data_IF_957287631496
#
_entry.id   IF_957287631496
#
_cell.length_a   1.000
_cell.length_b   1.000
_cell.length_c   1.000
_cell.angle_alpha   90.00
_cell.angle_beta   90.00
_cell.angle_gamma   90.00
#
_symmetry.space_group_name_H-M   'P 1'
#
loop_
_entity.id
_entity.type
_entity.pdbx_description
1 polymer ?
#
# COMPACT_ATOMS: atom_id res chain seq x y z
N UNK A 1 -47.36 -19.22 -5.60
CA UNK A 1 -45.73 -18.91 -6.10
C UNK A 1 -45.78 -17.34 -6.10
N UNK A 2 -45.57 -16.91 -5.05
CA UNK A 2 -45.55 -15.43 -4.78
C UNK A 2 -43.79 -14.86 -5.33
N UNK A 3 -44.02 -14.30 -6.35
CA UNK A 3 -43.12 -13.79 -7.02
C UNK A 3 -42.59 -11.86 -6.59
N UNK A 4 -43.65 -11.74 -5.71
CA UNK A 4 -43.29 -10.16 -5.47
C UNK A 4 -42.49 -9.71 -4.11
N UNK A 5 -41.71 -11.03 -3.99
CA UNK A 5 -40.45 -10.51 -2.95
C UNK A 5 -39.75 -9.21 -3.50
N UNK A 6 -39.22 -7.97 -3.34
CA UNK A 6 -38.32 -6.90 -3.96
C UNK A 6 -37.15 -7.54 -3.20
N UNK A 7 -36.13 -7.24 -3.93
CA UNK A 7 -34.32 -7.92 -4.05
C UNK A 7 -34.28 -6.82 -3.44
N UNK A 8 -33.89 -7.04 -1.55
CA UNK A 8 -33.51 -5.76 -0.46
C UNK A 8 -31.88 -5.28 -1.21
N UNK A 9 -32.18 -4.49 -1.86
CA UNK A 9 -30.91 -3.56 -2.40
C UNK A 9 -30.45 -3.10 -0.70
N UNK A 10 -29.78 -4.08 -0.25
CA UNK A 10 -28.62 -3.93 1.23
C UNK A 10 -27.42 -3.10 0.35
N UNK A 11 -27.94 -1.84 1.10
CA UNK A 11 -27.21 -0.71 1.37
C UNK A 11 -25.27 -0.84 0.72
N UNK A 12 -25.28 -0.59 -0.19
CA UNK A 12 -23.82 -0.33 -0.78
C UNK A 12 -23.06 0.21 -0.06
N UNK A 13 -23.84 1.70 0.40
CA UNK A 13 -23.13 2.41 1.15
C UNK A 13 -22.23 2.23 2.69
N UNK A 14 -22.91 0.94 3.26
CA UNK A 14 -22.18 0.75 4.75
C UNK A 14 -20.48 -0.06 4.45
N UNK A 15 -20.69 -0.40 2.82
CA UNK A 15 -19.91 -1.44 2.54
C UNK A 15 -18.34 -0.46 2.34
N UNK A 16 -18.59 0.85 1.66
CA UNK A 16 -17.75 1.85 1.82
C UNK A 16 -17.18 2.40 2.49
N UNK A 17 -17.97 2.91 3.72
CA UNK A 17 -17.18 3.29 4.87
C UNK A 17 -16.33 2.14 6.06
N UNK A 18 -16.57 1.24 5.36
CA UNK A 18 -15.57 -0.29 6.59
C UNK A 18 -14.41 -0.01 5.72
N UNK A 19 -13.75 0.18 4.15
CA UNK A 19 -12.35 0.40 3.98
C UNK A 19 -12.21 1.97 3.74
N UNK A 20 -12.79 2.63 4.57
CA UNK A 20 -11.68 3.89 4.16
C UNK A 20 -11.00 4.21 4.59
N UNK A 21 -10.29 3.38 5.70
CA UNK A 21 -8.51 3.36 5.77
C UNK A 21 -7.83 2.90 4.71
N UNK A 22 -8.14 1.99 4.04
CA UNK A 22 -7.59 1.51 2.98
C UNK A 22 -7.46 2.48 1.87
N UNK A 23 -8.93 3.13 1.09
CA UNK A 23 -9.14 3.75 0.11
C UNK A 23 -8.39 5.02 0.61
N UNK A 24 -8.11 5.79 1.33
CA UNK A 24 -7.07 6.77 1.73
C UNK A 24 -5.78 6.59 1.97
N UNK A 25 -5.61 5.11 2.40
CA UNK A 25 -3.85 5.00 2.30
C UNK A 25 -3.45 4.91 0.81
N UNK A 26 -4.51 4.26 0.04
CA UNK A 26 -4.11 4.09 -1.44
C UNK A 26 -4.34 5.36 -2.11
N UNK A 27 -4.80 6.51 -1.99
CA UNK A 27 -5.23 8.00 -2.77
C UNK A 27 -3.55 8.01 -2.15
N UNK A 28 -3.27 8.15 -0.83
CA UNK A 28 -1.86 9.22 -0.29
C UNK A 28 -0.92 8.51 -1.08
N UNK A 29 -0.61 6.83 -1.30
CA UNK A 29 0.27 6.26 -2.05
C UNK A 29 0.91 6.66 -3.43
N UNK A 30 -0.51 6.69 -4.12
CA UNK A 30 -0.61 6.78 -5.30
C UNK A 30 0.11 8.55 -5.81
N UNK A 31 -0.87 9.30 -4.76
CA UNK A 31 -0.30 10.85 -4.93
C UNK A 31 1.19 11.12 -4.40
N UNK A 32 1.67 10.10 -3.51
CA UNK A 32 2.95 10.42 -3.25
C UNK A 32 4.51 9.93 -4.51
N UNK A 33 3.74 8.61 -4.87
CA UNK A 33 4.22 8.09 -6.04
C UNK A 33 4.53 9.09 -7.49
N UNK A 34 2.91 9.69 -7.33
CA UNK A 34 3.31 10.55 -8.85
C UNK A 34 3.83 11.90 -8.09
N UNK A 35 4.05 12.20 -7.23
CA UNK A 35 4.67 13.39 -6.79
C UNK A 35 6.57 13.16 -7.01
N UNK A 36 6.94 11.85 -6.55
CA UNK A 36 8.22 11.64 -7.13
C UNK A 36 8.15 11.58 -8.72
N UNK A 37 7.44 11.11 -9.52
CA UNK A 37 7.84 10.72 -10.46
C UNK A 37 7.94 12.35 -11.53
N UNK A 38 7.43 13.04 -10.68
CA UNK A 38 7.10 14.47 -10.99
C UNK A 38 8.99 15.17 -10.75
N UNK A 39 9.02 14.84 -9.86
CA UNK A 39 10.59 15.21 -9.25
C UNK A 39 11.27 14.74 -10.02
N UNK A 40 11.10 13.83 -10.76
CA UNK A 40 12.09 12.76 -11.45
C UNK A 40 12.00 13.76 -13.05
N UNK A 41 11.09 13.78 -13.44
CA UNK A 41 10.94 14.64 -15.03
C UNK A 41 11.17 15.84 -14.65
N UNK A 42 11.51 16.84 -13.27
CA UNK A 42 11.70 17.93 -13.39
C UNK A 42 12.96 18.06 -13.13
N UNK A 43 13.86 17.27 -12.41
CA UNK A 43 15.17 17.36 -12.04
C UNK A 43 15.94 16.35 -12.99
N UNK A 44 15.44 15.72 -13.60
CA UNK A 44 16.54 14.76 -14.88
C UNK A 44 17.04 13.82 -13.76
N UNK A 45 17.00 13.62 -12.68
CA UNK A 45 17.87 12.54 -12.23
C UNK A 45 17.98 11.09 -13.18
N UNK A 46 19.35 10.34 -12.30
CA UNK A 46 18.95 9.37 -13.11
C UNK A 46 17.96 7.84 -12.90
N UNK A 47 17.43 7.40 -13.52
CA UNK A 47 15.90 6.37 -13.22
C UNK A 47 16.61 4.87 -12.69
N UNK A 48 18.06 4.76 -12.80
CA UNK A 48 18.96 3.65 -12.48
C UNK A 48 19.93 3.64 -11.35
N UNK A 49 20.31 3.05 -10.81
CA UNK A 49 20.69 2.28 -9.11
C UNK A 49 20.45 2.61 -8.12
N UNK A 50 20.73 2.24 -6.76
CA UNK A 50 20.46 1.96 -5.51
C UNK A 50 19.70 3.30 -5.16
N UNK A 51 20.10 4.22 -5.64
CA UNK A 51 19.30 5.96 -5.16
C UNK A 51 18.49 6.15 -6.56
N UNK A 52 17.65 5.90 -6.67
CA UNK A 52 16.81 6.15 -7.73
C UNK A 52 15.28 6.18 -7.17
N UNK A 53 14.78 7.45 -7.89
CA UNK A 53 13.53 8.43 -7.26
C UNK A 53 12.42 6.95 -7.95
N UNK A 54 13.01 5.91 -9.44
CA UNK A 54 11.92 4.38 -9.41
C UNK A 54 11.24 4.29 -8.17
N UNK A 55 12.19 3.58 -7.22
CA UNK A 55 11.69 3.15 -6.17
C UNK A 55 10.36 3.50 -5.22
N UNK A 56 10.42 4.76 -4.96
CA UNK A 56 9.12 5.52 -3.94
C UNK A 56 8.24 5.62 -5.25
N UNK A 57 8.80 6.25 -6.39
CA UNK A 57 7.75 6.48 -7.61
C UNK A 57 6.82 5.13 -7.84
N UNK A 58 6.99 3.81 -7.97
CA UNK A 58 6.82 2.82 -8.62
C UNK A 58 6.36 1.73 -8.08
N UNK A 59 6.46 1.68 -6.44
CA UNK A 59 5.55 1.69 -5.29
C UNK A 59 4.68 1.92 -4.82
N UNK A 60 5.00 3.37 -4.57
CA UNK A 60 3.65 4.37 -4.16
C UNK A 60 2.75 3.68 -5.13
N UNK A 61 2.83 4.02 -6.77
CA UNK A 61 1.28 3.86 -7.60
C UNK A 61 0.95 2.30 -7.43
N UNK A 62 2.13 1.09 -7.85
CA UNK A 62 1.72 0.36 -7.92
C UNK A 62 0.78 -0.25 -6.76
N UNK A 63 1.54 -0.15 -5.26
CA UNK A 63 1.28 -0.21 -3.84
C UNK A 63 -0.46 0.50 -3.65
N UNK A 64 -0.57 1.55 -4.05
CA UNK A 64 -1.67 2.40 -3.95
C UNK A 64 -2.91 2.18 -5.45
N UNK A 65 -2.30 1.70 -6.13
CA UNK A 65 -3.65 0.82 -7.17
C UNK A 65 -3.90 -0.69 -6.72
N UNK A 66 -3.09 -1.53 -5.89
CA UNK A 66 -3.64 -2.39 -5.65
C UNK A 66 -4.49 -2.58 -4.48
N UNK A 67 -4.03 -1.60 -3.28
CA UNK A 67 -4.72 -1.49 -1.68
C UNK A 67 -6.04 -0.56 -2.59
N UNK A 68 -6.06 0.43 -3.23
CA UNK A 68 -7.17 0.65 -3.90
C UNK A 68 -8.11 -0.58 -4.36
N UNK A 69 -7.58 -1.33 -5.67
CA UNK A 69 -8.40 -2.18 -5.99
C UNK A 69 -8.86 -3.21 -5.53
N UNK A 70 -8.10 -3.60 -4.04
CA UNK A 70 -8.78 -4.70 -3.15
C UNK A 70 -10.16 -3.84 -2.10
N UNK A 71 -9.90 -2.48 -1.61
CA UNK A 71 -10.72 -2.10 -1.09
C UNK A 71 -11.90 -2.07 -1.65
N UNK A 72 -11.67 -1.77 -3.59
CA UNK A 72 -13.19 -1.66 -4.03
C UNK A 72 -13.95 -2.93 -4.36
N UNK A 73 -12.73 -4.08 -4.72
CA UNK A 73 -13.12 -5.25 -4.92
C UNK A 73 -14.61 -6.16 -3.47
N UNK A 74 -13.33 -5.87 -2.66
CA UNK A 74 -14.07 -6.03 -0.89
C UNK A 74 -15.32 -5.23 -0.63
N UNK A 75 -15.87 -4.31 -1.15
CA UNK A 75 -17.33 -3.36 -1.56
C UNK A 75 -18.40 -4.79 -2.10
N UNK A 76 -17.65 -5.19 -3.05
CA UNK A 76 -18.78 -5.53 -4.17
C UNK A 76 -18.89 -7.16 -3.39
N UNK A 77 -18.13 -7.78 -2.49
CA UNK A 77 -18.38 -9.34 -1.72
C UNK A 77 -19.09 -8.80 -0.21
N UNK A 78 -19.64 -9.58 0.43
CA UNK A 78 -19.44 -9.57 1.74
C UNK A 78 -18.85 -9.93 3.07
N UNK A 79 -18.55 -8.97 2.83
CA UNK A 79 -16.54 -8.92 3.59
C UNK A 79 -17.36 -9.19 5.15
N UNK A 80 -16.37 -10.28 6.03
CA UNK A 80 -16.09 -10.47 6.95
C UNK A 80 -15.53 -9.85 7.71
N UNK A 81 -15.47 -9.57 9.53
CA UNK A 81 -14.43 -8.63 9.99
C UNK A 81 -12.88 -8.63 10.12
N UNK A 82 -12.54 -10.15 9.56
CA UNK A 82 -11.13 -10.73 9.55
C UNK A 82 -10.68 -9.77 8.36
N UNK A 83 -11.94 -10.14 7.40
CA UNK A 83 -11.10 -9.76 5.41
C UNK A 83 -10.67 -7.57 5.80
N UNK A 84 -11.41 -7.27 6.50
CA UNK A 84 -11.63 -5.90 6.96
C UNK A 84 -10.28 -4.97 7.51
N UNK A 85 -10.14 -6.54 8.40
CA UNK A 85 -9.17 -6.17 9.52
C UNK A 85 -7.35 -6.41 8.34
N UNK A 86 -7.23 -7.92 7.50
CA UNK A 86 -6.67 -7.89 6.47
C UNK A 86 -6.51 -6.77 5.83
N UNK A 87 -7.26 -6.39 4.73
CA UNK A 87 -6.95 -5.33 4.05
C UNK A 87 -6.80 -4.41 4.13
N UNK A 88 -7.27 -3.50 5.68
CA UNK A 88 -6.38 -2.24 6.32
C UNK A 88 -5.03 -2.65 6.92
N UNK A 89 -4.68 -4.02 7.51
CA UNK A 89 -3.14 -4.21 7.96
C UNK A 89 -2.34 -4.30 6.35
N UNK A 90 -2.83 -4.59 5.52
CA UNK A 90 -2.25 -4.76 4.23
C UNK A 90 -2.05 -3.24 3.53
N UNK A 91 -2.87 -2.40 3.65
CA UNK A 91 -2.83 -0.85 3.24
C UNK A 91 -1.73 -0.23 4.18
N UNK A 92 -1.50 -0.69 5.16
CA UNK A 92 -1.33 0.08 6.55
C UNK A 92 0.44 -0.34 5.87
N UNK A 93 0.48 -1.99 6.17
CA UNK A 93 1.89 -2.41 5.70
C UNK A 93 2.63 -1.64 4.61
N UNK A 94 1.84 -1.78 3.05
CA UNK A 94 2.36 -0.97 1.66
C UNK A 94 2.65 0.55 2.23
N UNK A 95 2.28 0.99 2.78
CA UNK A 95 2.52 2.75 3.65
C UNK A 95 3.59 3.09 4.40
N UNK A 96 3.75 1.51 5.00
CA UNK A 96 4.49 1.80 6.17
C UNK A 96 6.07 1.57 4.94
N UNK A 97 5.94 0.39 4.16
CA UNK A 97 7.28 0.30 3.31
C UNK A 97 7.16 1.11 2.12
N UNK A 98 6.56 1.84 1.47
CA UNK A 98 6.55 2.90 0.60
C UNK A 98 7.70 4.42 1.70
N UNK A 99 6.67 4.91 2.67
CA UNK A 99 7.34 5.88 3.48
C UNK A 99 9.03 5.34 3.81
N UNK A 100 9.11 4.20 4.31
CA UNK A 100 10.65 3.56 4.61
C UNK A 100 11.45 3.74 3.41
N UNK A 101 10.93 3.59 2.28
CA UNK A 101 11.61 3.28 0.76
C UNK A 101 11.90 5.04 0.61
N UNK A 102 10.82 5.66 0.63
CA UNK A 102 11.05 7.36 0.72
C UNK A 102 12.12 8.03 1.75
N UNK A 103 11.78 7.88 2.93
CA UNK A 103 12.69 8.24 3.73
C UNK A 103 13.98 7.70 3.10
N UNK A 104 14.58 6.58 3.20
CA UNK A 104 15.68 5.96 2.60
C UNK A 104 16.25 6.86 1.79
N UNK A 105 15.49 7.01 0.40
CA UNK A 105 15.42 8.04 -0.58
C UNK A 105 16.43 9.12 -0.62
N UNK A 106 15.53 9.75 0.60
CA UNK A 106 16.00 11.35 1.10
C UNK A 106 17.18 11.63 2.09
N UNK A 107 17.64 10.07 2.63
CA UNK A 107 18.74 10.55 3.23
C UNK A 107 20.33 9.95 2.09
N UNK A 108 19.64 9.83 1.07
CA UNK A 108 20.69 9.45 -0.10
C UNK A 108 21.18 8.06 0.51
N UNK A 109 20.81 7.02 1.17
CA UNK A 109 21.28 5.59 1.67
C UNK A 109 20.11 4.54 0.38
N UNK A 110 20.68 3.05 0.70
CA UNK A 110 19.65 2.57 -0.31
C UNK A 110 18.79 2.37 0.83
N UNK A 111 17.37 1.81 -0.30
CA UNK A 111 16.29 1.43 0.66
C UNK A 111 16.09 0.02 1.61
N UNK A 112 17.08 -0.67 0.62
CA UNK A 112 16.92 -2.72 0.95
C UNK A 112 18.79 -2.93 1.45
N UNK A 113 18.83 -3.82 2.44
CA UNK A 113 20.27 -4.18 2.70
C UNK A 113 21.14 -3.40 2.78
N UNK A 114 20.96 -2.04 3.50
CA UNK A 114 21.65 -0.91 3.99
C UNK A 114 21.81 -1.42 5.54
N UNK A 115 22.88 -1.96 5.97
CA UNK A 115 23.10 -2.19 7.47
C UNK A 115 24.29 -1.30 7.93
N UNK A 116 24.58 -0.34 7.29
CA UNK A 116 25.85 1.16 7.54
C UNK A 116 25.21 2.12 9.04
N UNK A 117 24.16 2.07 9.58
CA UNK A 117 23.92 2.44 10.73
C UNK A 117 22.60 1.31 11.95
N UNK A 118 22.78 2.02 12.87
CA UNK A 118 21.71 1.03 13.70
C UNK A 118 20.07 1.39 13.28
N UNK A 119 20.26 2.94 12.65
CA UNK A 119 18.83 3.12 11.99
C UNK A 119 18.56 2.54 10.56
N UNK A 120 19.53 2.26 9.55
CA UNK A 120 19.26 1.45 8.90
C UNK A 120 19.40 0.00 8.80
N UNK A 121 19.66 -0.65 9.90
CA UNK A 121 19.26 -1.66 10.12
C UNK A 121 17.90 -2.06 10.62
N UNK A 122 17.37 -1.27 11.52
CA UNK A 122 16.30 -1.37 12.06
C UNK A 122 14.68 -1.38 11.18
N UNK A 123 15.37 -0.24 9.84
CA UNK A 123 14.16 0.04 8.79
C UNK A 123 14.67 -1.46 8.00
N UNK A 124 15.35 -1.91 8.16
CA UNK A 124 15.99 -3.10 6.81
C UNK A 124 15.46 -4.46 7.89
N UNK A 125 15.04 -4.89 9.13
CA UNK A 125 14.41 -5.34 9.84
C UNK A 125 13.18 -5.21 10.06
N UNK A 126 12.85 -3.98 10.35
CA UNK A 126 10.88 -3.69 9.87
C UNK A 126 10.31 -4.04 8.08
N UNK A 127 11.02 -3.84 7.46
CA UNK A 127 10.47 -4.42 5.84
C UNK A 127 10.93 -5.78 5.72
N UNK A 128 11.64 -6.42 6.33
CA UNK A 128 11.78 -7.61 6.31
C UNK A 128 10.20 -8.77 6.95
N UNK A 129 10.43 -7.83 7.91
CA UNK A 129 9.19 -8.50 9.18
C UNK A 129 7.55 -8.22 8.46
N UNK A 130 7.59 -7.21 7.79
CA UNK A 130 6.29 -6.90 6.77
C UNK A 130 6.27 -7.68 6.04
N UNK A 131 7.19 -8.15 5.16
CA UNK A 131 7.40 -9.17 4.12
C UNK A 131 7.33 -10.45 4.44
N UNK A 132 7.59 -11.03 5.88
CA UNK A 132 7.62 -12.12 6.39
C UNK A 132 5.99 -12.36 6.95
N UNK A 133 5.32 -11.01 7.72
CA UNK A 133 4.03 -11.48 7.99
C UNK A 133 2.78 -11.59 6.69
N UNK A 134 3.53 -11.01 5.82
CA UNK A 134 2.82 -10.79 4.60
C UNK A 134 2.38 -12.89 4.15
N UNK A 135 4.25 -13.06 4.26
CA UNK A 135 3.55 -14.34 3.66
C UNK A 135 3.90 -15.80 4.41
N UNK A 136 3.51 -15.34 6.00
CA UNK A 136 3.23 -16.09 6.46
C UNK A 136 0.97 -16.21 6.35
N UNK A 137 0.48 -15.51 6.21
CA UNK A 137 -0.55 -15.17 5.83
C UNK A 137 -1.46 -15.77 4.71
N UNK A 138 -0.79 -16.09 3.62
CA UNK A 138 -0.89 -16.29 2.50
C UNK A 138 -0.53 -18.30 2.31
N UNK A 139 -0.06 -18.64 3.53
CA UNK A 139 0.27 -19.57 3.73
C UNK A 139 -1.15 -20.75 4.15
N UNK A 140 -2.31 -19.81 4.60
CA UNK A 140 -3.59 -20.77 5.45
C UNK A 140 -4.60 -20.89 4.36
#
# INVERSE_FOLDING_TARGET
MDISKPISQSSTTGNVFSFRLAVWLGVLLIASGSVHLAVYAILGTTWHGPLSLRKPALFGISGGLTVWSLAWLMTQLQPRRLDRFLANALATGLFVEVALITVQYWRGVASHFNRATNIDTAIEFTMLGLICSYRAESSI
#
